data_IF_878890125431
#
_entry.id   IF_878890125431
#
_cell.length_a   1.000
_cell.length_b   1.000
_cell.length_c   1.000
_cell.angle_alpha   90.00
_cell.angle_beta   90.00
_cell.angle_gamma   90.00
#
_symmetry.space_group_name_H-M   'P 1'
#
loop_
_entity.id
_entity.type
_entity.pdbx_description
1 polymer ?
#
# COMPACT_ATOMS: atom_id res chain seq x y z
N UNK A 1 31.66 0.92 32.06
CA UNK A 1 31.03 -0.23 32.64
C UNK A 1 29.02 -0.07 32.88
N UNK A 2 28.50 -0.05 31.43
CA UNK A 2 27.39 0.00 30.78
C UNK A 2 25.98 -0.94 31.31
N UNK A 3 25.34 0.28 31.85
CA UNK A 3 23.64 -0.43 32.67
C UNK A 3 23.02 -1.05 31.79
N UNK A 4 22.97 -2.36 31.50
CA UNK A 4 21.68 -3.11 31.15
C UNK A 4 20.41 -2.63 31.54
N UNK A 5 19.74 -1.26 31.12
CA UNK A 5 18.47 -0.78 31.45
C UNK A 5 17.21 -2.25 31.43
N UNK A 6 16.93 -3.11 31.90
CA UNK A 6 16.02 -4.24 31.82
C UNK A 6 14.68 -2.89 31.28
N UNK A 7 14.15 -3.43 30.02
CA UNK A 7 12.94 -2.70 29.68
C UNK A 7 12.07 -3.83 30.10
N UNK A 8 11.15 -2.89 30.13
CA UNK A 8 9.66 -3.88 30.43
C UNK A 8 9.64 -4.75 28.95
N UNK A 9 9.19 -5.77 29.07
CA UNK A 9 8.57 -6.41 27.75
C UNK A 9 7.66 -5.70 26.80
N UNK A 10 7.71 -5.14 26.04
CA UNK A 10 6.53 -4.32 24.96
C UNK A 10 7.02 -3.51 24.31
N UNK A 11 8.13 -2.31 25.07
CA UNK A 11 8.50 -1.49 23.90
C UNK A 11 9.81 -1.33 23.13
N UNK A 12 9.66 -1.52 21.84
CA UNK A 12 10.65 -1.64 20.80
C UNK A 12 11.55 -0.19 21.15
N UNK A 13 12.64 -0.62 20.95
CA UNK A 13 13.40 0.94 21.65
C UNK A 13 13.48 2.01 20.81
N UNK A 14 12.40 2.82 20.26
CA UNK A 14 12.41 3.69 19.88
C UNK A 14 11.93 4.94 20.65
N UNK A 15 12.02 4.50 21.37
CA UNK A 15 11.79 5.95 22.89
C UNK A 15 13.11 5.99 23.43
N UNK A 16 13.87 5.22 23.04
CA UNK A 16 15.70 5.40 23.94
C UNK A 16 16.71 5.39 23.20
N UNK A 17 17.78 6.07 23.16
CA UNK A 17 18.82 6.20 22.25
C UNK A 17 19.34 7.18 21.23
N UNK A 18 19.60 6.71 20.48
CA UNK A 18 20.85 8.20 19.46
C UNK A 18 19.35 8.35 18.31
N UNK A 19 18.24 9.65 18.61
CA UNK A 19 17.82 9.55 17.51
C UNK A 19 17.60 9.09 15.97
N UNK A 20 18.85 9.76 15.63
CA UNK A 20 19.02 9.69 14.04
C UNK A 20 19.19 8.19 13.59
N UNK A 21 20.50 7.74 14.44
CA UNK A 21 20.61 5.70 14.44
C UNK A 21 19.33 4.98 14.52
N UNK A 22 18.29 5.57 15.37
CA UNK A 22 17.08 4.31 15.44
C UNK A 22 16.29 5.23 14.15
N UNK A 23 16.72 6.26 13.42
CA UNK A 23 15.69 6.52 12.35
C UNK A 23 16.29 6.01 11.03
N UNK A 24 17.53 5.86 11.26
CA UNK A 24 17.62 5.41 10.05
C UNK A 24 17.17 3.36 10.00
N UNK A 25 17.71 2.74 11.18
CA UNK A 25 17.48 1.44 11.56
C UNK A 25 16.29 1.48 10.84
N UNK A 26 15.51 2.38 11.04
CA UNK A 26 13.70 2.25 10.96
C UNK A 26 13.38 2.19 9.10
N UNK A 27 14.14 3.43 8.52
CA UNK A 27 14.11 3.59 7.37
C UNK A 27 14.31 2.93 6.22
N UNK A 28 15.44 2.29 6.22
CA UNK A 28 16.10 1.13 5.40
C UNK A 28 15.23 -0.12 5.15
N UNK A 29 14.37 -0.25 6.59
CA UNK A 29 13.74 -1.73 6.25
C UNK A 29 12.51 -1.06 5.19
N UNK A 30 11.62 0.14 5.58
CA UNK A 30 10.95 0.95 4.91
C UNK A 30 11.08 1.16 3.29
N UNK A 31 12.30 1.62 3.19
CA UNK A 31 12.85 1.79 1.82
C UNK A 31 13.42 0.03 0.60
N UNK A 32 13.73 -0.93 1.56
CA UNK A 32 13.44 -2.10 0.98
C UNK A 32 11.92 -2.59 0.99
N UNK A 33 11.10 -2.37 1.55
CA UNK A 33 9.79 -2.70 1.42
C UNK A 33 9.48 -2.39 0.07
N UNK A 34 9.62 -0.92 0.20
CA UNK A 34 9.15 -0.40 -1.31
C UNK A 34 9.67 -0.47 -2.64
N UNK A 35 11.14 -0.96 -2.46
CA UNK A 35 11.61 -1.65 -3.46
C UNK A 35 10.92 -2.40 -3.92
N UNK A 36 10.70 -4.00 -2.93
CA UNK A 36 9.96 -4.98 -3.11
C UNK A 36 8.67 -4.38 -3.61
N UNK A 37 8.18 -3.95 -3.59
CA UNK A 37 7.11 -3.26 -3.73
C UNK A 37 7.18 -3.24 -5.52
N UNK A 38 7.94 -2.47 -5.97
CA UNK A 38 8.51 -1.93 -7.14
C UNK A 38 8.90 -2.65 -8.20
N UNK A 39 9.50 -4.07 -7.14
CA UNK A 39 10.05 -5.15 -8.15
C UNK A 39 8.88 -5.81 -8.61
N UNK A 40 7.82 -6.55 -7.64
CA UNK A 40 7.01 -7.51 -8.10
C UNK A 40 6.32 -6.57 -9.42
N UNK A 41 5.70 -5.36 -9.38
CA UNK A 41 5.02 -4.29 -10.00
C UNK A 41 5.62 -4.85 -11.17
N UNK A 42 6.90 -4.44 -11.20
CA UNK A 42 7.80 -4.80 -12.53
C UNK A 42 8.04 -5.97 -13.29
N UNK A 43 8.31 -6.99 -12.57
CA UNK A 43 8.05 -8.19 -12.88
C UNK A 43 6.75 -9.07 -13.29
N UNK A 44 5.32 -8.37 -12.59
CA UNK A 44 3.73 -8.45 -13.52
C UNK A 44 4.05 -7.96 -14.97
N UNK A 45 4.37 -6.67 -14.65
CA UNK A 45 4.42 -5.77 -16.24
C UNK A 45 5.37 -6.78 -16.89
N UNK A 46 6.14 -7.33 -16.92
CA UNK A 46 7.45 -7.47 -17.54
C UNK A 46 6.90 -9.39 -18.54
N UNK A 47 5.92 -9.93 -17.36
CA UNK A 47 5.67 -11.58 -17.69
C UNK A 47 4.14 -11.05 -18.53
N UNK A 48 3.48 -9.99 -18.18
CA UNK A 48 2.34 -9.79 -19.17
C UNK A 48 3.10 -9.44 -20.26
N UNK A 49 4.01 -8.40 -20.49
CA UNK A 49 4.25 -7.78 -21.78
C UNK A 49 4.79 -8.83 -22.34
N UNK A 50 5.57 -9.94 -22.19
CA UNK A 50 6.07 -11.01 -22.68
C UNK A 50 5.23 -11.90 -23.31
N UNK A 51 4.56 -12.39 -22.07
CA UNK A 51 3.86 -13.81 -22.35
C UNK A 51 2.19 -13.61 -23.14
N UNK A 52 1.46 -12.34 -22.97
CA UNK A 52 0.11 -12.22 -23.32
C UNK A 52 0.35 -10.94 -24.39
N UNK A 53 1.18 -9.99 -24.44
CA UNK A 53 1.49 -8.92 -25.52
C UNK A 53 1.03 -7.95 -25.02
N UNK A 54 1.64 -6.91 -25.50
CA UNK A 54 1.72 -5.24 -25.77
C UNK A 54 0.18 -4.90 -25.26
N UNK A 55 -0.88 -5.35 -25.68
CA UNK A 55 -2.20 -4.89 -25.86
C UNK A 55 -2.58 -5.14 -24.29
N UNK A 56 -2.18 -6.24 -23.76
CA UNK A 56 -2.72 -6.59 -22.33
C UNK A 56 -1.29 -5.77 -20.90
N UNK A 57 -0.03 -5.81 -21.65
CA UNK A 57 0.79 -4.43 -20.83
C UNK A 57 0.27 -3.41 -20.56
N UNK A 58 -0.66 -3.20 -21.89
CA UNK A 58 -1.00 -1.21 -21.89
C UNK A 58 -2.05 -1.15 -21.21
N UNK A 59 -2.67 -2.34 -20.85
CA UNK A 59 -4.02 -2.06 -20.36
C UNK A 59 -3.78 -2.49 -18.53
N UNK A 60 -2.65 -3.52 -18.12
CA UNK A 60 -2.29 -3.57 -17.21
C UNK A 60 -1.78 -2.10 -15.95
N UNK A 61 -0.47 -1.65 -17.07
CA UNK A 61 0.30 -0.84 -16.51
C UNK A 61 0.32 1.02 -17.26
N UNK A 62 -1.41 0.90 -18.02
CA UNK A 62 -1.46 2.07 -17.92
C UNK A 62 -2.85 2.93 -17.49
N UNK A 63 -3.78 2.60 -18.05
CA UNK A 63 -5.27 2.96 -17.24
C UNK A 63 -5.55 3.04 -16.04
N UNK A 64 -5.56 1.09 -15.72
CA UNK A 64 -6.01 0.83 -14.76
C UNK A 64 -4.91 0.50 -13.13
N UNK A 65 -3.39 1.27 -13.64
CA UNK A 65 -2.44 1.40 -13.01
C UNK A 65 -2.97 2.85 -12.20
N UNK A 66 -3.36 3.36 -13.19
CA UNK A 66 -4.08 4.85 -12.68
C UNK A 66 -5.01 5.02 -12.04
N UNK A 67 -6.09 4.28 -12.37
CA UNK A 67 -6.86 4.03 -11.14
C UNK A 67 -6.47 3.33 -9.59
N UNK A 68 -5.52 2.64 -10.02
CA UNK A 68 -5.82 1.54 -8.59
C UNK A 68 -4.74 2.63 -8.15
N UNK A 69 -3.44 3.16 -8.48
CA UNK A 69 -2.93 4.38 -7.56
C UNK A 69 -3.35 5.27 -7.16
N UNK A 70 -4.66 5.88 -7.87
CA UNK A 70 -5.81 6.79 -7.54
C UNK A 70 -6.15 6.53 -6.16
N UNK A 71 -6.73 5.59 -6.29
CA UNK A 71 -7.71 5.24 -5.23
C UNK A 71 -7.34 4.50 -3.97
N UNK A 72 -6.15 3.37 -4.26
CA UNK A 72 -5.04 2.87 -3.33
C UNK A 72 -4.64 4.60 -2.56
N UNK A 73 -3.82 5.20 -2.78
CA UNK A 73 -2.91 6.16 -2.40
C UNK A 73 -3.89 6.90 -1.74
N UNK A 74 -5.19 6.97 -1.87
CA UNK A 74 -6.02 7.61 -0.86
C UNK A 74 -6.57 7.08 0.26
N UNK A 75 -6.31 5.76 0.09
CA UNK A 75 -6.55 4.74 1.47
C UNK A 75 -4.71 5.02 2.16
N UNK A 76 -4.32 4.59 1.23
CA UNK A 76 -2.68 4.76 1.85
C UNK A 76 -2.94 6.15 2.99
N UNK A 77 -3.27 7.44 2.07
CA UNK A 77 -3.11 8.95 3.12
C UNK A 77 -4.02 7.82 4.46
N UNK A 78 -5.30 7.89 4.08
CA UNK A 78 -6.28 7.68 5.23
C UNK A 78 -5.00 6.35 6.30
N UNK A 79 -4.57 5.42 5.98
CA UNK A 79 -3.63 4.69 6.68
C UNK A 79 -2.86 5.28 7.37
N UNK A 80 -1.95 6.66 6.79
CA UNK A 80 -1.32 7.45 7.25
C UNK A 80 -1.71 8.26 9.06
N UNK A 81 -2.64 8.78 8.52
CA UNK A 81 -4.16 9.55 9.51
C UNK A 81 -4.00 8.05 11.01
N UNK A 82 -4.15 7.04 10.32
CA UNK A 82 -4.25 6.06 11.52
C UNK A 82 -3.03 5.53 12.26
N UNK A 83 -1.73 6.09 11.61
CA UNK A 83 -0.40 5.73 12.05
C UNK A 83 -0.05 6.73 12.75
N UNK A 84 -0.48 7.78 12.62
CA UNK A 84 -0.08 9.43 13.51
C UNK A 84 -0.54 9.33 15.17
N UNK A 85 -2.16 8.62 15.29
CA UNK A 85 -3.06 8.20 16.12
C UNK A 85 -2.52 7.60 16.97
N UNK A 86 -1.97 6.09 16.67
CA UNK A 86 -1.61 4.85 17.36
C UNK A 86 -0.48 5.13 17.69
N UNK A 87 0.99 6.23 17.01
CA UNK A 87 2.11 6.74 17.01
C UNK A 87 1.92 7.48 18.57
N UNK A 88 1.02 8.45 18.80
CA UNK A 88 1.13 9.05 19.74
C UNK A 88 0.64 8.55 21.09
N UNK A 89 -0.41 7.59 20.92
CA UNK A 89 -0.77 7.11 21.73
C UNK A 89 -0.04 6.20 22.82
N UNK A 90 1.14 5.28 22.04
CA UNK A 90 1.59 4.56 21.94
C UNK A 90 3.09 4.76 22.48
N UNK A 91 3.67 6.62 22.04
CA UNK A 91 4.35 6.98 23.33
C UNK A 91 4.11 7.66 24.06
N UNK A 92 2.73 7.95 24.15
CA UNK A 92 2.15 8.62 25.42
C UNK A 92 1.87 7.11 26.38
N UNK A 93 2.25 6.07 25.79
CA UNK A 93 1.89 5.07 27.15
C UNK A 93 0.79 4.62 27.38
N UNK A 94 -0.68 4.84 26.27
CA UNK A 94 -1.93 5.00 26.87
C UNK A 94 -2.28 3.55 26.02
N UNK A 95 -2.35 2.74 26.52
CA UNK A 95 -2.13 1.19 26.15
C UNK A 95 -3.56 0.88 25.43
N UNK A 96 -4.69 1.37 26.42
CA UNK A 96 -6.27 0.90 26.17
C UNK A 96 -6.75 2.13 24.59
N UNK A 97 -6.23 3.46 24.54
CA UNK A 97 -6.15 4.01 23.65
C UNK A 97 -5.10 3.41 22.13
N UNK A 98 -4.48 2.87 22.37
CA UNK A 98 -3.69 2.14 21.71
C UNK A 98 -4.84 1.20 20.61
N UNK A 99 -5.36 0.26 21.57
CA UNK A 99 -6.35 -0.83 21.57
C UNK A 99 -7.36 -0.57 20.34
N UNK A 100 -8.03 0.75 21.29
CA UNK A 100 -9.66 1.27 20.50
C UNK A 100 -8.81 2.16 19.01
N UNK A 101 -7.53 2.33 19.48
CA UNK A 101 -7.32 3.17 17.71
C UNK A 101 -7.14 2.10 17.03
N UNK A 102 -6.42 1.01 16.88
CA UNK A 102 -6.33 0.19 16.31
C UNK A 102 -7.64 -0.52 15.63
N UNK A 103 -8.56 -1.26 16.55
CA UNK A 103 -9.72 -1.36 16.42
C UNK A 103 -10.17 -0.48 15.42
N UNK A 104 -10.54 0.73 15.51
CA UNK A 104 -11.17 1.81 14.58
C UNK A 104 -10.67 1.93 13.35
N UNK A 105 -9.24 1.63 13.33
CA UNK A 105 -8.78 1.79 12.08
C UNK A 105 -8.80 0.41 10.96
N UNK A 106 -8.98 -0.57 11.77
CA UNK A 106 -9.67 -2.10 11.07
C UNK A 106 -11.19 -1.57 10.34
N UNK A 107 -12.04 -1.05 11.50
CA UNK A 107 -13.46 -1.17 11.18
C UNK A 107 -13.19 -0.27 9.92
N UNK A 108 -12.00 1.30 9.59
CA UNK A 108 -12.25 2.29 8.66
C UNK A 108 -11.64 1.56 6.95
N UNK A 109 -10.79 0.57 7.31
CA UNK A 109 -10.39 -0.71 6.65
C UNK A 109 -11.16 -1.17 5.85
N UNK A 110 -11.70 -2.01 6.75
CA UNK A 110 -13.11 -2.95 6.00
C UNK A 110 -14.18 -2.22 5.56
N UNK A 111 -14.57 -1.09 5.92
CA UNK A 111 -15.67 -0.55 5.75
C UNK A 111 -15.19 0.41 3.96
N UNK A 112 -13.81 1.10 3.96
CA UNK A 112 -13.05 1.54 2.83
C UNK A 112 -13.25 0.51 1.71
N UNK A 113 -12.44 -0.91 2.25
CA UNK A 113 -12.93 -2.12 1.17
C UNK A 113 -13.73 -2.44 0.42
N UNK A 114 -14.92 -2.72 1.41
CA UNK A 114 -16.29 -2.95 1.05
C UNK A 114 -16.76 -2.26 0.17
N UNK A 115 -17.05 -0.57 0.47
CA UNK A 115 -16.86 0.36 -0.35
C UNK A 115 -16.70 0.65 -1.70
N UNK A 116 -14.65 0.55 -1.49
CA UNK A 116 -14.38 0.55 -3.05
C UNK A 116 -14.81 -1.19 -4.09
N UNK A 117 -14.74 -2.07 -2.97
CA UNK A 117 -15.22 -3.07 -3.67
C UNK A 117 -16.66 -2.93 -4.73
N UNK A 118 -17.29 -2.49 -3.87
CA UNK A 118 -18.76 -2.52 -4.86
C UNK A 118 -19.17 -1.07 -5.41
N UNK A 119 -18.21 -0.08 -5.48
CA UNK A 119 -17.68 1.01 -6.44
C UNK A 119 -17.16 0.56 -7.63
N UNK A 120 -15.78 -0.06 -7.83
CA UNK A 120 -15.12 -0.40 -8.21
C UNK A 120 -15.75 -1.30 -9.26
N UNK A 121 -17.06 -2.39 -9.03
CA UNK A 121 -17.30 -3.63 -9.63
C UNK A 121 -18.28 -3.10 -10.27
N UNK A 122 -19.15 -1.81 -9.83
CA UNK A 122 -20.43 -1.01 -10.37
C UNK A 122 -19.61 -0.27 -11.59
N UNK A 123 -18.83 0.41 -11.09
CA UNK A 123 -18.55 1.62 -12.27
C UNK A 123 -16.86 1.54 -12.68
N UNK A 124 -16.66 0.12 -12.75
CA UNK A 124 -15.05 -0.11 -13.52
C UNK A 124 -15.41 0.11 -15.11
N UNK A 125 -16.43 -0.51 -16.05
CA UNK A 125 -16.37 -0.75 -17.29
C UNK A 125 -16.59 1.66 -18.15
N UNK A 126 -17.34 1.77 -16.97
CA UNK A 126 -17.82 3.50 -17.17
C UNK A 126 -16.46 4.66 -16.86
N UNK A 127 -15.48 4.18 -15.60
CA UNK A 127 -14.23 4.49 -15.52
C UNK A 127 -13.04 4.92 -16.73
N UNK A 128 -13.57 3.09 -17.03
CA UNK A 128 -12.03 3.09 -18.22
C UNK A 128 -12.65 3.33 -19.66
N UNK A 129 -14.00 3.13 -19.65
CA UNK A 129 -14.59 4.36 -20.70
C UNK A 129 -14.24 5.79 -20.89
N UNK A 130 -14.39 6.06 -19.60
CA UNK A 130 -14.86 8.12 -19.29
C UNK A 130 -12.82 8.00 -19.79
N UNK A 131 -11.78 7.37 -19.11
CA UNK A 131 -10.32 7.39 -19.47
C UNK A 131 -9.86 7.93 -21.03
N UNK A 132 -11.03 7.37 -22.04
CA UNK A 132 -10.37 7.30 -23.22
C UNK A 132 -9.60 6.13 -23.50
N UNK A 133 -9.57 4.91 -23.21
CA UNK A 133 -9.17 3.82 -23.68
C UNK A 133 -9.89 2.86 -24.37
N UNK A 134 -8.79 2.66 -25.61
CA UNK A 134 -9.42 1.81 -26.88
C UNK A 134 -9.99 0.73 -26.16
N UNK A 135 -10.40 0.60 -27.27
CA UNK A 135 -10.97 -0.62 -27.99
C UNK A 135 -10.72 -1.70 -27.41
N UNK A 136 -9.41 -2.01 -27.89
CA UNK A 136 -8.36 -2.77 -28.07
C UNK A 136 -7.51 -3.53 -26.55
N UNK A 137 -7.97 -2.58 -25.99
CA UNK A 137 -7.39 -2.74 -24.30
C UNK A 137 -8.69 -2.50 -23.33
N UNK A 138 -9.93 -2.22 -23.44
CA UNK A 138 -11.36 -2.08 -22.85
C UNK A 138 -11.54 -3.59 -21.93
N UNK A 139 -11.27 -4.85 -22.82
CA UNK A 139 -11.86 -6.06 -21.97
C UNK A 139 -10.89 -6.51 -20.92
N UNK A 140 -9.38 -6.29 -21.61
CA UNK A 140 -8.36 -6.53 -20.42
C UNK A 140 -7.91 -5.41 -19.05
N UNK A 141 -8.60 -4.59 -19.68
CA UNK A 141 -8.41 -3.17 -18.68
C UNK A 141 -9.33 -3.68 -17.36
N UNK A 142 -11.04 -3.93 -18.49
CA UNK A 142 -12.41 -4.43 -16.80
C UNK A 142 -11.80 -5.20 -16.43
N UNK A 143 -11.55 -6.54 -17.19
CA UNK A 143 -11.07 -8.01 -16.13
C UNK A 143 -10.00 -7.55 -15.27
N UNK A 144 -9.25 -7.21 -15.48
CA UNK A 144 -8.30 -6.54 -14.64
C UNK A 144 -8.36 -6.38 -13.71
N UNK A 145 -9.34 -5.07 -13.37
CA UNK A 145 -9.76 -4.32 -12.18
C UNK A 145 -10.88 -4.87 -11.72
N UNK A 146 -11.48 -5.80 -12.33
CA UNK A 146 -12.51 -6.32 -11.54
C UNK A 146 -12.13 -7.03 -10.62
N UNK A 147 -11.11 -7.84 -11.14
CA UNK A 147 -10.76 -9.25 -10.27
C UNK A 147 -9.83 -8.35 -9.00
N UNK A 148 -9.01 -7.52 -9.37
CA UNK A 148 -8.12 -6.54 -8.48
C UNK A 148 -9.25 -5.85 -7.30
N UNK A 149 -10.10 -5.73 -7.64
CA UNK A 149 -11.34 -4.91 -6.72
C UNK A 149 -11.57 -6.07 -5.99
N UNK A 150 -11.99 -7.50 -6.42
CA UNK A 150 -13.02 -8.50 -4.94
C UNK A 150 -11.54 -8.76 -4.38
N UNK A 151 -9.91 -8.39 -4.32
CA UNK A 151 -9.07 -8.46 -3.58
C UNK A 151 -8.63 -7.12 -2.80
N UNK A 152 -9.31 -6.10 -2.45
CA UNK A 152 -8.85 -4.49 -2.54
C UNK A 152 -9.12 -4.31 -1.14
N UNK A 153 -10.33 -5.57 -0.11
CA UNK A 153 -9.92 -5.56 1.39
C UNK A 153 -8.86 -5.91 1.77
N UNK A 154 -8.13 -6.93 1.13
CA UNK A 154 -6.91 -7.57 1.37
C UNK A 154 -5.88 -6.52 1.75
N UNK A 155 -5.89 -6.00 0.39
CA UNK A 155 -4.87 -4.87 0.21
C UNK A 155 -5.10 -3.89 1.65
N UNK A 156 -6.04 -2.76 1.56
CA UNK A 156 -6.37 -1.92 2.74
C UNK A 156 -6.05 -3.09 3.75
N UNK A 157 -6.62 -3.54 4.15
CA UNK A 157 -6.21 -4.61 5.76
C UNK A 157 -4.52 -4.77 5.92
N UNK A 158 -3.60 -4.91 4.71
CA UNK A 158 -2.53 -5.15 4.85
C UNK A 158 -2.16 -3.84 4.89
N UNK A 159 -2.37 -2.77 4.29
CA UNK A 159 -1.52 -1.24 4.21
C UNK A 159 -1.99 -0.63 5.81
N UNK A 160 -2.98 -1.13 6.28
CA UNK A 160 -3.48 -0.34 7.49
C UNK A 160 -2.78 -1.39 9.12
N UNK A 161 -2.74 -2.46 8.64
CA UNK A 161 -1.61 -3.79 9.97
C UNK A 161 -0.41 -2.82 9.50
N UNK A 162 0.11 -2.64 7.93
CA UNK A 162 1.45 -2.29 8.00
C UNK A 162 2.09 -0.97 9.06
N UNK A 163 0.94 -0.36 8.34
CA UNK A 163 0.84 0.92 9.07
C UNK A 163 0.96 0.94 10.38
N UNK A 164 0.47 0.31 11.52
CA UNK A 164 -0.13 0.25 12.71
C UNK A 164 1.22 -0.14 13.44
N UNK A 165 1.46 -1.33 12.49
CA UNK A 165 3.31 -2.23 12.47
C UNK A 165 4.37 -0.52 12.71
N UNK A 166 4.64 0.24 11.79
CA UNK A 166 5.37 1.23 11.52
C UNK A 166 5.07 1.68 12.74
N UNK A 167 4.04 2.21 13.28
CA UNK A 167 3.49 3.13 14.49
C UNK A 167 3.83 2.84 15.41
N UNK A 168 3.87 1.51 16.00
CA UNK A 168 4.50 1.05 17.26
C UNK A 168 6.18 0.99 16.82
N UNK A 169 6.66 0.76 15.83
CA UNK A 169 8.49 0.74 15.53
C UNK A 169 8.74 -0.92 15.06
N UNK A 170 7.65 -1.00 14.34
CA UNK A 170 8.23 -2.24 13.54
C UNK A 170 7.84 -2.11 12.23
N UNK A 171 9.53 -1.65 11.78
CA UNK A 171 9.17 -1.66 10.46
C UNK A 171 9.74 -3.18 9.63
N UNK A 172 10.28 -3.88 10.25
CA UNK A 172 11.09 -4.97 9.93
C UNK A 172 10.06 -6.25 9.23
N UNK A 173 8.91 -6.22 10.32
CA UNK A 173 7.77 -7.29 9.96
C UNK A 173 7.13 -6.79 8.47
N UNK A 174 6.48 -5.97 8.21
CA UNK A 174 5.69 -5.16 6.74
C UNK A 174 6.81 -5.48 5.71
N UNK A 175 7.98 -5.43 5.80
CA UNK A 175 8.93 -5.81 4.91
C UNK A 175 9.09 -7.28 4.30
N UNK A 176 8.96 -8.10 5.66
CA UNK A 176 9.19 -9.71 5.64
C UNK A 176 7.83 -10.10 4.55
N UNK A 177 7.28 -9.44 5.12
CA UNK A 177 5.77 -9.71 4.67
C UNK A 177 5.56 -9.41 2.92
N UNK A 178 5.91 -7.76 2.38
CA UNK A 178 6.39 -7.43 1.43
C UNK A 178 7.26 -8.41 0.62
N UNK A 179 8.32 -8.69 1.04
CA UNK A 179 9.28 -10.06 0.58
C UNK A 179 8.59 -11.30 0.28
N UNK A 180 8.19 -12.01 1.11
CA UNK A 180 7.44 -13.12 0.74
C UNK A 180 6.25 -12.57 0.34
N UNK A 181 5.18 -11.72 0.35
CA UNK A 181 4.35 -11.47 -0.93
C UNK A 181 4.79 -11.14 -2.53
N UNK A 182 6.09 -10.51 -2.60
CA UNK A 182 6.31 -10.34 -4.19
C UNK A 182 7.20 -11.62 -4.40
N UNK A 183 7.82 -12.83 -4.05
CA UNK A 183 8.44 -13.89 -4.33
C UNK A 183 7.14 -14.88 -4.61
N UNK A 184 5.62 -14.53 -3.85
CA UNK A 184 4.80 -15.31 -4.16
C UNK A 184 3.92 -14.63 -5.60
N UNK A 185 4.14 -13.35 -5.81
CA UNK A 185 3.35 -13.11 -6.59
C UNK A 185 4.16 -13.08 -8.09
N UNK A 186 4.90 -13.25 -8.02
CA UNK A 186 6.00 -13.69 -9.07
C UNK A 186 5.75 -15.66 -9.62
N UNK A 187 5.84 -15.88 -8.62
CA UNK A 187 5.14 -17.40 -8.18
C UNK A 187 4.48 -18.06 -9.14
N UNK A 188 3.10 -17.22 -8.70
CA UNK A 188 1.87 -16.90 -9.12
C UNK A 188 1.14 -16.59 -10.27
N UNK A 189 2.41 -15.39 -10.97
CA UNK A 189 2.30 -14.68 -12.49
C UNK A 189 2.87 -15.71 -12.57
N UNK A 190 4.27 -16.51 -13.13
CA UNK A 190 4.77 -17.63 -14.07
C UNK A 190 3.58 -18.81 -13.94
N UNK A 191 3.12 -19.18 -12.78
CA UNK A 191 2.04 -20.53 -13.26
C UNK A 191 0.66 -20.38 -13.20
N UNK A 192 0.08 -18.85 -12.91
CA UNK A 192 -1.33 -18.27 -14.50
C UNK A 192 -0.91 -18.25 -15.17
N UNK A 193 0.25 -16.99 -15.72
CA UNK A 193 -0.05 -16.25 -16.77
C UNK A 193 0.47 -17.58 -18.20
N UNK A 194 1.38 -17.79 -17.33
CA UNK A 194 2.46 -18.88 -18.43
C UNK A 194 1.78 -19.97 -18.40
N UNK A 195 1.85 -20.93 -17.06
CA UNK A 195 1.32 -22.05 -16.90
C UNK A 195 -0.16 -22.26 -17.90
N UNK A 196 -0.96 -22.04 -17.38
CA UNK A 196 -2.01 -21.70 -17.26
C UNK A 196 -3.27 -21.09 -18.65
N UNK A 197 -1.94 -20.32 -19.10
CA UNK A 197 -2.19 -19.16 -19.53
C UNK A 197 -3.85 -18.24 -19.47
N UNK A 198 -3.80 -17.75 -18.23
CA UNK A 198 -4.98 -17.28 -18.15
C UNK A 198 -4.95 -15.66 -18.18
N UNK A 199 -3.71 -15.40 -19.06
CA UNK A 199 -3.55 -13.92 -19.39
C UNK A 199 -3.80 -12.91 -18.44
N UNK A 200 -4.28 -11.75 -18.80
CA UNK A 200 -4.45 -10.68 -17.40
C UNK A 200 -5.33 -11.18 -16.56
N UNK A 201 -5.89 -11.82 -16.75
CA UNK A 201 -6.75 -12.63 -15.52
C UNK A 201 -5.91 -13.33 -14.45
N UNK A 202 -5.00 -14.17 -15.17
CA UNK A 202 -3.60 -14.69 -14.24
C UNK A 202 -3.25 -13.36 -13.12
N UNK A 203 -2.46 -13.02 -14.27
CA UNK A 203 -1.79 -11.23 -14.05
C UNK A 203 -2.49 -11.05 -12.40
N UNK A 204 -3.99 -10.56 -12.54
CA UNK A 204 -4.85 -9.85 -11.24
C UNK A 204 -5.08 -10.95 -10.43
N UNK A 205 -5.12 -12.34 -10.60
CA UNK A 205 -5.58 -13.30 -9.67
C UNK A 205 -3.93 -13.53 -8.71
N UNK A 206 -2.94 -13.27 -9.33
CA UNK A 206 -1.96 -14.03 -8.90
C UNK A 206 -1.35 -12.26 -7.75
N UNK A 207 -1.80 -10.95 -8.54
CA UNK A 207 -1.23 -10.02 -7.16
C UNK A 207 -2.60 -9.81 -6.48
N UNK A 208 -4.17 -10.29 -6.55
CA UNK A 208 -4.68 -10.49 -5.43
C UNK A 208 -4.54 -11.62 -3.99
N UNK A 209 -3.92 -12.49 -4.43
CA UNK A 209 -3.64 -13.82 -3.95
C UNK A 209 -2.34 -13.13 -2.88
N UNK A 210 -1.10 -12.58 -3.24
CA UNK A 210 -0.14 -12.52 -3.17
C UNK A 210 -0.82 -11.47 -1.83
N UNK A 211 -0.81 -10.05 -2.04
CA UNK A 211 -1.43 -9.34 -1.41
C UNK A 211 -2.42 -9.62 -0.28
N UNK A 212 -3.09 -10.69 -0.33
CA UNK A 212 -3.50 -11.63 0.37
C UNK A 212 -3.01 -12.32 1.75
N UNK A 213 -2.01 -12.63 0.92
CA UNK A 213 -1.47 -13.69 1.91
C UNK A 213 -0.26 -12.22 2.94
N UNK A 214 -0.21 -11.17 2.43
CA UNK A 214 0.81 -9.91 3.37
C UNK A 214 -0.38 -9.26 4.29
N UNK A 215 -1.80 -9.62 4.02
CA UNK A 215 -2.92 -9.24 5.15
C UNK A 215 -2.92 -10.45 6.31
N UNK A 216 -3.14 -11.80 5.53
CA UNK A 216 -2.77 -12.72 6.85
C UNK A 216 -1.89 -12.75 7.54
N UNK A 217 -0.80 -12.13 6.89
CA UNK A 217 0.36 -12.78 8.01
C UNK A 217 0.33 -11.62 8.89
N UNK A 218 0.16 -9.80 8.15
CA UNK A 218 0.03 -8.95 9.16
C UNK A 218 -0.90 -9.45 10.07
N UNK A 219 -2.09 -9.76 9.94
CA UNK A 219 -3.55 -10.28 11.11
C UNK A 219 -2.59 -11.30 11.57
N UNK A 220 -2.20 -11.93 11.57
CA UNK A 220 -1.69 -13.48 12.11
C UNK A 220 -0.49 -12.95 13.43
N UNK A 221 0.30 -11.58 13.29
CA UNK A 221 1.14 -11.00 13.82
C UNK A 221 0.55 -9.99 14.48
N UNK A 222 -0.66 -8.81 13.88
CA UNK A 222 -1.47 -8.24 15.29
C UNK A 222 -2.62 -9.28 16.19
N UNK A 223 -2.60 -10.53 16.29
CA UNK A 223 -3.70 -11.19 16.25
C UNK A 223 -2.76 -11.76 18.09
N UNK A 224 -1.56 -12.60 17.19
CA UNK A 224 -0.72 -13.39 18.31
C UNK A 224 0.38 -12.17 18.93
N UNK A 225 0.12 -11.31 18.73
CA UNK A 225 0.77 -10.02 19.75
C UNK A 225 0.21 -10.13 21.30
N UNK A 226 1.21 -9.98 22.21
CA UNK A 226 0.78 -9.57 23.69
C UNK A 226 1.10 -8.01 23.84
N UNK A 227 1.29 -7.21 23.05
CA UNK A 227 1.16 -5.82 23.04
C UNK A 227 -0.18 -4.75 23.41
N UNK A 228 0.02 -3.45 23.44
CA UNK A 228 -1.05 -2.76 23.60
C UNK A 228 -1.80 -2.59 22.47
N UNK A 229 -1.38 -3.01 21.17
CA UNK A 229 -1.48 -3.06 19.46
C UNK A 229 -2.10 -4.26 19.32
N UNK A 230 -2.42 -4.92 20.53
CA UNK A 230 -3.02 -6.29 19.78
C UNK A 230 -4.69 -6.26 19.44
N UNK A 231 -5.32 -7.12 17.73
CA UNK A 231 -6.18 -6.72 17.40
C UNK A 231 -6.94 -7.96 18.30
N UNK A 232 -8.21 -8.23 18.54
CA UNK A 232 -9.02 -9.10 18.79
C UNK A 232 -10.41 -8.72 18.31
N UNK A 233 -10.49 -9.80 17.40
CA UNK A 233 -11.65 -9.81 16.26
C UNK A 233 -13.37 -9.44 17.16
N UNK A 234 -13.15 -10.23 18.61
CA UNK A 234 -14.47 -9.78 19.24
C UNK A 234 -14.54 -8.45 19.89
N UNK A 235 -13.73 -7.33 19.87
CA UNK A 235 -13.99 -6.25 20.37
C UNK A 235 -13.38 -5.40 19.22
N UNK A 236 -13.90 -5.86 17.92
CA UNK A 236 -14.23 -5.09 16.79
C UNK A 236 -14.88 -3.82 16.94
N UNK A 237 -14.95 -2.71 17.33
CA UNK A 237 -15.60 -1.39 17.32
C UNK A 237 -15.33 -0.31 16.55
N UNK A 238 -16.18 1.07 16.12
CA UNK A 238 -15.69 2.10 15.53
C UNK A 238 -15.84 2.78 17.26
N UNK A 239 -14.51 3.30 17.52
CA UNK A 239 -14.74 4.87 18.81
C UNK A 239 -14.85 6.20 18.16
N UNK A 240 -16.18 6.95 17.89
CA UNK A 240 -16.66 7.81 17.22
C UNK A 240 -15.37 8.95 17.38
N UNK A 241 -14.59 9.06 18.67
CA UNK A 241 -13.82 10.06 18.65
C UNK A 241 -12.61 9.94 18.29
N UNK A 242 -12.17 8.57 18.06
CA UNK A 242 -11.01 8.38 17.26
C UNK A 242 -10.87 8.13 15.81
N UNK A 243 -11.90 7.93 15.54
CA UNK A 243 -12.39 7.75 13.97
C UNK A 243 -12.35 9.21 13.05
N UNK A 244 -13.03 10.51 13.57
CA UNK A 244 -13.06 11.46 13.79
C UNK A 244 -11.56 11.78 13.51
N UNK A 245 -10.45 11.85 14.30
CA UNK A 245 -8.92 12.21 14.68
C UNK A 245 -8.38 11.72 13.85
N UNK A 246 -8.75 10.21 12.99
CA UNK A 246 -8.23 9.19 12.23
C UNK A 246 -8.51 9.97 10.86
N UNK A 247 -10.24 10.21 10.99
CA UNK A 247 -10.79 10.77 9.58
C UNK A 247 -9.41 12.31 9.46
N UNK A 248 -9.52 13.22 10.06
CA UNK A 248 -9.04 14.90 10.15
C UNK A 248 -7.33 14.88 9.53
N UNK A 249 -6.61 13.84 10.32
CA UNK A 249 -5.04 13.26 9.66
C UNK A 249 -5.20 12.75 8.47
N UNK A 250 -6.30 12.01 8.23
CA UNK A 250 -5.83 10.85 7.09
C UNK A 250 -6.47 11.61 5.98
N UNK A 251 -7.73 11.99 5.93
CA UNK A 251 -8.69 12.77 4.89
C UNK A 251 -7.52 13.73 4.19
N UNK A 252 -7.16 14.88 4.41
CA UNK A 252 -6.08 15.76 3.78
C UNK A 252 -4.86 15.01 3.09
N UNK A 253 -4.88 14.02 3.98
CA UNK A 253 -2.85 13.03 3.40
C UNK A 253 -3.72 12.45 1.94
N UNK A 254 -4.62 11.43 2.18
CA UNK A 254 -5.22 10.90 1.27
C UNK A 254 -5.91 11.89 -0.03
N UNK A 255 -6.67 12.50 0.09
CA UNK A 255 -6.60 14.07 -0.79
C UNK A 255 -5.38 14.64 -1.29
N UNK A 256 -4.15 15.07 -1.00
CA UNK A 256 -3.21 14.99 -0.88
C UNK A 256 -2.64 14.15 -2.21
N UNK A 257 -2.44 12.66 -1.34
CA UNK A 257 -2.24 11.28 -2.64
C UNK A 257 -3.12 11.53 -4.16
N UNK A 258 -4.33 11.60 -4.01
CA UNK A 258 -5.18 11.87 -5.37
C UNK A 258 -4.91 13.23 -5.97
N UNK A 259 -4.39 14.44 -5.64
CA UNK A 259 -4.12 15.63 -6.10
C UNK A 259 -2.83 15.28 -6.79
N UNK A 260 -1.85 14.79 -6.40
CA UNK A 260 -0.30 14.15 -6.72
C UNK A 260 -0.94 13.22 -7.59
N UNK A 261 -1.43 12.02 -7.95
CA UNK A 261 -1.78 11.20 -9.20
C UNK A 261 -2.62 11.87 -10.07
N UNK A 262 -3.54 12.98 -10.33
CA UNK A 262 -4.13 13.76 -11.12
C UNK A 262 -3.36 14.83 -12.00
N UNK A 263 -2.65 15.38 -10.85
CA UNK A 263 -1.32 16.41 -11.58
C UNK A 263 -0.28 15.70 -12.61
N UNK A 264 -0.37 14.05 -12.49
CA UNK A 264 1.31 13.40 -13.08
C UNK A 264 0.31 13.14 -14.34
N UNK A 265 -1.19 12.98 -13.85
CA UNK A 265 -2.35 12.68 -15.27
C UNK A 265 -2.12 13.68 -16.40
N UNK A 266 -2.13 14.84 -15.58
CA UNK A 266 -1.99 16.47 -16.38
C UNK A 266 -1.20 16.37 -17.18
N UNK A 267 -0.03 16.66 -16.85
CA UNK A 267 1.57 16.05 -16.69
C UNK A 267 1.49 15.49 -18.09
N UNK A 268 1.52 14.10 -18.31
CA UNK A 268 1.90 13.08 -18.56
C UNK A 268 0.72 13.40 -20.12
N UNK A 269 -0.42 14.03 -19.93
CA UNK A 269 -1.17 14.41 -21.32
C UNK A 269 -0.58 15.47 -21.90
N UNK A 270 -0.17 16.41 -21.21
CA UNK A 270 0.75 17.53 -21.98
C UNK A 270 1.79 16.86 -22.53
N UNK A 271 3.09 16.24 -22.28
CA UNK A 271 3.91 15.90 -22.37
C UNK A 271 3.54 14.92 -23.65
N UNK A 272 2.74 13.91 -23.98
CA UNK A 272 2.03 13.43 -25.24
C UNK A 272 1.98 13.97 -26.12
N UNK A 273 1.40 15.87 -26.00
CA UNK A 273 1.77 16.43 -27.13
C UNK A 273 2.87 17.21 -28.04
N UNK A 274 3.81 16.56 -27.43
CA UNK A 274 5.80 17.09 -27.36
C UNK A 274 6.59 15.61 -28.40
N UNK A 275 5.58 15.04 -28.80
CA UNK A 275 5.90 13.79 -30.06
C UNK A 275 6.82 12.98 -29.12
N UNK A 276 7.35 11.97 -30.18
CA UNK A 276 8.21 10.03 -29.02
C UNK A 276 8.99 10.95 -28.66
N UNK A 277 10.20 11.63 -28.69
CA UNK A 277 11.25 11.73 -28.23
C UNK A 277 11.38 12.32 -26.89
N UNK A 278 10.07 13.30 -26.56
CA UNK A 278 10.14 14.18 -25.37
C UNK A 278 9.57 12.95 -24.42
N UNK A 279 8.61 11.98 -25.01
CA UNK A 279 7.71 11.12 -24.28
C UNK A 279 8.59 10.20 -23.76
N UNK A 280 10.28 9.69 -24.58
CA UNK A 280 10.84 8.35 -24.41
C UNK A 280 12.04 9.16 -23.02
N UNK A 281 12.00 10.24 -23.49
CA UNK A 281 13.08 11.35 -22.20
C UNK A 281 12.41 11.54 -20.69
N UNK A 282 10.65 11.43 -20.56
CA UNK A 282 10.10 11.78 -19.83
C UNK A 282 10.19 9.95 -18.69
N UNK A 283 9.83 9.54 -19.80
CA UNK A 283 9.86 8.13 -19.49
C UNK A 283 11.26 7.28 -18.60
N UNK A 284 12.04 7.98 -19.29
CA UNK A 284 13.26 7.85 -18.54
C UNK A 284 13.52 8.78 -16.81
N UNK A 285 13.16 10.09 -16.91
CA UNK A 285 13.09 11.13 -15.73
C UNK A 285 12.38 9.93 -14.79
N UNK A 286 11.53 9.53 -15.19
CA UNK A 286 10.54 9.13 -14.15
C UNK A 286 10.92 7.61 -13.84
N UNK A 287 11.96 7.43 -14.03
CA UNK A 287 11.99 6.41 -12.96
C UNK A 287 13.22 6.79 -12.42
N UNK A 288 14.03 7.93 -12.64
CA UNK A 288 14.94 8.15 -12.06
C UNK A 288 14.18 9.17 -10.64
N UNK A 289 13.66 9.80 -10.56
CA UNK A 289 12.59 10.47 -9.85
C UNK A 289 11.85 9.41 -8.99
N UNK A 290 11.10 8.10 -9.59
CA UNK A 290 10.38 7.14 -9.08
C UNK A 290 11.39 6.84 -7.59
N UNK A 291 12.61 6.54 -7.65
CA UNK A 291 13.43 6.14 -6.78
C UNK A 291 13.92 7.79 -5.32
N UNK A 292 14.35 8.41 -6.80
CA UNK A 292 14.12 9.73 -5.48
C UNK A 292 12.69 9.77 -4.52
N UNK A 293 11.68 9.92 -5.19
CA UNK A 293 10.15 9.97 -4.72
C UNK A 293 10.35 8.13 -3.53
N UNK A 294 10.47 7.25 -3.70
CA UNK A 294 10.87 5.99 -2.81
C UNK A 294 12.13 6.76 -1.54
N UNK A 295 12.49 6.94 -1.86
CA UNK A 295 13.57 7.47 -0.51
C UNK A 295 12.73 8.55 0.01
N UNK A 296 12.34 9.31 -0.15
CA UNK A 296 11.40 10.72 0.40
C UNK A 296 10.23 10.22 0.93
N UNK A 297 9.56 8.97 0.68
CA UNK A 297 8.36 8.38 1.38
C UNK A 297 8.73 7.64 2.54
N UNK A 298 10.03 7.11 2.44
CA UNK A 298 10.43 5.94 3.14
C UNK A 298 10.80 6.57 4.67
N UNK A 299 11.43 7.83 3.93
CA UNK A 299 11.58 8.90 5.25
C UNK A 299 10.94 9.90 5.93
N UNK A 300 9.71 10.40 5.25
CA UNK A 300 8.66 11.09 5.66
C UNK A 300 7.63 9.69 6.54
N UNK A 301 7.79 8.41 6.25
CA UNK A 301 7.02 7.59 7.43
C UNK A 301 7.73 7.51 8.73
N UNK A 302 9.08 7.49 8.60
CA UNK A 302 10.13 7.46 9.58
C UNK A 302 10.01 8.83 10.10
N UNK A 303 9.83 9.90 9.93
CA UNK A 303 9.98 10.98 10.41
C UNK A 303 8.42 11.06 11.25
N UNK A 304 7.54 10.46 10.90
CA UNK A 304 5.88 10.54 11.04
C UNK A 304 5.70 9.61 12.66
N UNK A 305 6.80 8.80 12.51
CA UNK A 305 6.62 7.44 13.65
C UNK A 305 6.92 8.11 14.74
N UNK A 306 8.65 8.92 14.54
CA UNK A 306 9.15 9.33 15.64
C UNK A 306 8.68 10.77 16.55
N UNK A 307 8.24 11.37 14.83
CA UNK A 307 7.24 12.42 15.63
C UNK A 307 5.96 12.56 16.73
N UNK A 308 5.61 11.25 16.34
CA UNK A 308 4.13 11.17 16.85
C UNK A 308 4.67 10.15 18.43
#
# INVERSE_FOLDING_TARGET
MTLKKNHPAGYNGITDGVIWQQLLLFFFPILFGTFFQQLYNTADAMIVGKFVGKEALSAVGGTTGTLINLLVGFFVGMSSGAAVVVSQFYGAKEDQQVQKSVHTSFCLALAGGVALLVIGEIFTPAAIRAMGAPEEILGYSVTYLRIYFLGIIGNLVYNMGAAILRAVGDSKRPLYFLVASCLTNIALDLLFVVCFHMEVAGAALATIMSQLLSAVLVMITLIRTKESYRFIPKELRVEPVLLKRIIKIGLPAGLQSMMYSISNILIQANINGYGTNTIASWAVYGKIDGIFWMTMDAMGISVTTFAG
#
